data_IF_220085918533
#
_entry.id   IF_220085918533
#
_cell.length_a   1.000
_cell.length_b   1.000
_cell.length_c   1.000
_cell.angle_alpha   90.00
_cell.angle_beta   90.00
_cell.angle_gamma   90.00
#
_symmetry.space_group_name_H-M   'P 1'
#
loop_
_entity.id
_entity.type
_entity.pdbx_description
1 polymer ?
#
# COMPACT_ATOMS: atom_id res chain seq x y z
N UNK A 1 -30.05 -22.42 19.01
CA UNK A 1 -28.97 -22.07 19.53
C UNK A 1 -28.45 -20.85 18.98
N UNK A 2 -28.81 -19.70 19.65
CA UNK A 2 -27.80 -18.68 18.59
C UNK A 2 -26.74 -18.18 18.81
N UNK A 3 -26.01 -18.42 17.41
CA UNK A 3 -24.95 -17.86 16.95
C UNK A 3 -24.60 -16.18 18.03
N UNK A 4 -24.01 -16.39 19.17
CA UNK A 4 -23.44 -15.15 19.45
C UNK A 4 -21.85 -15.20 19.20
N UNK A 5 -21.53 -14.08 18.15
CA UNK A 5 -19.99 -13.52 17.84
C UNK A 5 -20.05 -12.54 17.13
N UNK A 6 -20.24 -11.46 18.22
CA UNK A 6 -19.85 -9.91 18.36
C UNK A 6 -18.40 -10.14 19.10
N UNK A 7 -17.43 -9.59 17.95
CA UNK A 7 -16.14 -9.32 18.23
C UNK A 7 -16.42 -7.42 19.29
N UNK A 8 -16.84 -7.56 20.32
CA UNK A 8 -16.57 -6.49 21.20
C UNK A 8 -15.32 -5.93 20.77
N UNK A 9 -14.45 -5.44 19.86
CA UNK A 9 -13.61 -4.51 20.38
C UNK A 9 -13.88 -3.18 21.38
N UNK A 10 -13.16 -3.82 22.32
CA UNK A 10 -13.56 -2.55 23.46
C UNK A 10 -13.01 -1.21 23.40
N UNK A 11 -13.56 -0.38 23.01
CA UNK A 11 -13.20 1.22 22.97
C UNK A 11 -11.99 1.96 23.45
N UNK A 12 -11.77 1.40 24.17
CA UNK A 12 -10.66 1.55 25.16
C UNK A 12 -8.79 1.89 24.17
N UNK A 13 -9.14 1.18 23.25
CA UNK A 13 -7.59 1.57 22.84
C UNK A 13 -7.62 2.12 21.62
N UNK A 14 -8.46 3.09 21.48
CA UNK A 14 -8.81 4.34 20.57
C UNK A 14 -8.64 5.63 21.59
N UNK A 15 -8.85 5.49 23.12
CA UNK A 15 -8.92 6.62 24.23
C UNK A 15 -7.87 7.29 23.98
N UNK A 16 -6.48 6.67 24.05
CA UNK A 16 -5.40 7.07 24.31
C UNK A 16 -4.87 7.67 23.04
N UNK A 17 -4.76 7.27 22.04
CA UNK A 17 -4.05 7.29 20.91
C UNK A 17 -3.89 9.27 21.35
N UNK A 18 -2.55 9.86 20.84
CA UNK A 18 -2.26 11.20 21.05
C UNK A 18 -2.77 11.84 19.55
N UNK A 19 -3.81 12.42 19.92
CA UNK A 19 -4.38 13.05 18.55
C UNK A 19 -3.49 13.94 17.99
N UNK A 20 -2.88 13.84 16.95
CA UNK A 20 -1.64 15.07 16.53
C UNK A 20 -2.06 14.89 14.99
N UNK A 21 -2.88 16.10 14.90
CA UNK A 21 -2.96 17.18 13.76
C UNK A 21 -2.34 17.67 12.85
N UNK A 22 -2.51 17.15 11.56
CA UNK A 22 -1.55 17.94 10.27
C UNK A 22 -2.16 18.29 9.09
N UNK A 23 -1.82 19.40 8.61
CA UNK A 23 -2.50 19.78 7.15
C UNK A 23 -1.65 18.83 5.75
N UNK A 24 -2.11 18.02 4.71
CA UNK A 24 -1.72 17.21 4.25
C UNK A 24 -2.70 17.20 2.91
N UNK A 25 -1.81 16.28 2.05
CA UNK A 25 -3.04 15.94 0.93
C UNK A 25 -3.40 13.96 0.48
N UNK A 26 -3.48 13.41 0.00
CA UNK A 26 -3.83 11.97 -0.01
C UNK A 26 -2.52 11.47 -0.47
N UNK A 27 -2.09 12.14 -1.50
CA UNK A 27 -0.78 11.43 -1.95
C UNK A 27 0.03 11.35 -0.75
N UNK A 28 0.39 12.45 0.17
CA UNK A 28 1.35 12.55 1.15
C UNK A 28 0.76 11.49 2.32
N UNK A 29 -0.33 11.43 2.80
CA UNK A 29 -1.20 10.73 3.70
C UNK A 29 -0.83 9.26 3.79
N UNK A 30 -0.87 8.81 2.19
CA UNK A 30 -1.32 7.45 1.48
C UNK A 30 0.92 6.96 1.57
N UNK A 31 1.48 8.13 1.47
CA UNK A 31 3.01 7.89 1.57
C UNK A 31 3.53 7.87 2.64
N UNK A 32 3.10 8.76 3.89
CA UNK A 32 3.23 8.62 5.00
C UNK A 32 3.35 7.59 5.44
N UNK A 33 1.74 6.43 5.57
CA UNK A 33 1.46 5.20 6.45
C UNK A 33 2.48 4.30 5.57
N UNK A 34 2.62 4.45 4.25
CA UNK A 34 3.31 3.10 3.14
C UNK A 34 4.30 2.97 3.95
N UNK A 35 5.14 3.75 4.01
CA UNK A 35 6.76 4.05 4.67
C UNK A 35 6.56 3.61 6.04
N UNK A 36 5.86 3.44 7.05
CA UNK A 36 5.89 3.16 8.24
C UNK A 36 5.85 1.32 8.04
N UNK A 37 5.33 0.89 6.89
CA UNK A 37 4.84 -0.65 6.77
C UNK A 37 6.04 -1.25 5.43
N UNK A 38 6.97 -0.66 4.69
CA UNK A 38 7.71 -0.69 3.42
C UNK A 38 9.11 -1.14 3.76
N UNK A 39 9.97 -1.73 3.17
CA UNK A 39 10.95 -2.29 3.21
C UNK A 39 11.69 -1.85 1.85
N UNK A 40 11.01 -2.22 0.51
CA UNK A 40 10.94 -1.75 -0.79
C UNK A 40 10.23 -1.09 -1.21
N UNK A 41 10.00 0.12 -2.05
CA UNK A 41 9.26 0.91 -2.76
C UNK A 41 9.91 0.59 -4.18
N UNK A 42 8.91 -0.44 -4.78
CA UNK A 42 9.42 -0.15 -6.63
C UNK A 42 8.19 1.01 -7.54
N UNK A 43 8.78 1.52 -7.79
CA UNK A 43 8.31 2.89 -8.88
C UNK A 43 8.60 2.79 -9.96
N UNK A 44 7.72 3.35 -10.55
CA UNK A 44 7.56 4.09 -12.26
C UNK A 44 7.02 5.42 -12.04
N UNK A 45 7.00 6.49 -11.78
CA UNK A 45 6.38 8.12 -12.05
C UNK A 45 5.25 7.78 -12.63
N UNK A 46 3.79 8.29 -12.65
CA UNK A 46 2.93 8.40 -13.30
C UNK A 46 2.16 9.29 -12.66
N UNK A 47 1.43 10.50 -13.15
CA UNK A 47 0.49 11.11 -12.66
C UNK A 47 -0.53 10.49 -12.56
N UNK A 48 -1.62 11.10 -11.52
CA UNK A 48 -1.06 11.99 -10.45
C UNK A 48 -0.92 11.04 -8.78
N UNK A 49 -0.05 10.04 -9.48
CA UNK A 49 0.16 9.03 -8.12
C UNK A 49 1.96 9.25 -7.89
N UNK A 50 2.56 9.88 -8.93
CA UNK A 50 3.90 10.47 -8.23
C UNK A 50 4.67 11.16 -7.35
N UNK A 51 3.36 12.13 -6.68
CA UNK A 51 4.12 12.73 -5.17
C UNK A 51 4.24 11.49 -4.12
N UNK A 52 3.36 10.53 -4.23
CA UNK A 52 3.76 9.28 -3.06
C UNK A 52 5.10 9.10 -3.25
N UNK A 53 5.49 8.42 -4.17
CA UNK A 53 7.34 7.79 -4.42
C UNK A 53 7.83 9.30 -3.89
N UNK A 54 7.41 10.19 -4.42
CA UNK A 54 8.17 11.46 -4.32
C UNK A 54 8.95 11.71 -2.87
N UNK A 55 7.41 11.69 -1.78
CA UNK A 55 7.57 11.86 -0.16
C UNK A 55 7.96 10.85 0.13
N UNK A 56 7.61 9.18 -0.49
CA UNK A 56 8.77 8.51 0.00
C UNK A 56 10.23 8.25 0.17
N UNK A 57 10.62 8.70 -0.88
CA UNK A 57 11.99 8.92 -1.39
C UNK A 57 12.85 10.07 -0.17
N UNK A 58 12.02 11.36 -0.43
CA UNK A 58 12.19 12.38 0.52
C UNK A 58 12.32 11.70 2.26
N UNK A 59 11.41 11.59 2.29
CA UNK A 59 11.32 10.50 3.99
C UNK A 59 12.67 9.53 3.98
N UNK A 60 13.20 8.85 3.12
CA UNK A 60 14.33 7.19 2.87
C UNK A 60 15.70 8.35 3.03
N UNK A 61 15.76 9.72 2.55
CA UNK A 61 16.76 10.52 2.51
C UNK A 61 17.09 11.47 3.72
N UNK A 62 15.81 11.65 4.00
CA UNK A 62 16.04 12.41 5.74
C UNK A 62 16.37 11.45 6.67
N UNK A 63 16.56 10.11 5.90
CA UNK A 63 16.87 8.95 7.33
C UNK A 63 15.76 8.81 7.91
N UNK A 64 14.47 8.78 7.81
CA UNK A 64 13.14 8.37 8.21
C UNK A 64 13.42 6.53 8.53
N UNK A 65 13.34 6.43 9.82
CA UNK A 65 12.66 4.83 9.76
C UNK A 65 11.26 4.28 9.49
N UNK A 66 11.57 3.41 8.90
CA UNK A 66 9.98 2.44 9.07
C UNK A 66 9.87 1.70 10.44
N UNK A 67 8.89 0.65 10.56
CA UNK A 67 8.66 0.14 11.69
C UNK A 67 9.56 -0.97 12.18
N UNK A 68 10.40 -1.35 10.88
CA UNK A 68 11.34 -2.12 10.85
C UNK A 68 12.77 -2.21 11.11
N UNK A 69 12.70 -0.52 11.71
CA UNK A 69 13.97 -0.18 12.00
C UNK A 69 15.29 0.21 10.36
N UNK A 70 14.85 0.03 9.74
CA UNK A 70 15.32 0.69 8.46
C UNK A 70 14.52 1.70 7.61
N UNK A 71 15.54 2.28 6.94
CA UNK A 71 15.13 2.93 5.68
C UNK A 71 14.62 2.43 4.52
N UNK A 72 13.33 2.71 3.92
CA UNK A 72 12.84 2.21 2.52
C UNK A 72 13.74 2.61 1.60
N UNK A 73 13.96 1.38 1.01
CA UNK A 73 14.75 1.21 -0.44
C UNK A 73 13.87 1.79 -1.62
N UNK A 74 13.59 2.77 -2.16
CA UNK A 74 13.00 3.40 -3.41
C UNK A 74 13.78 2.85 -4.83
N UNK A 75 13.24 2.20 -5.50
CA UNK A 75 13.56 1.59 -6.70
C UNK A 75 13.28 2.03 -7.72
N UNK A 76 13.80 2.67 -8.51
CA UNK A 76 13.00 3.49 -10.06
C UNK A 76 13.40 2.38 -11.13
N UNK A 77 12.11 1.87 -11.90
CA UNK A 77 12.26 0.89 -12.83
C UNK A 77 11.81 1.43 -13.99
N UNK A 78 12.09 0.90 -15.27
CA UNK A 78 11.77 1.51 -16.95
C UNK A 78 10.64 1.05 -16.97
N UNK A 79 10.05 0.61 -16.67
CA UNK A 79 8.02 0.88 -16.81
C UNK A 79 7.31 -0.13 -15.21
N UNK A 80 6.04 0.08 -15.35
CA UNK A 80 5.45 -0.13 -14.97
C UNK A 80 5.40 -1.60 -14.18
N UNK A 81 5.25 -2.51 -15.61
CA UNK A 81 5.54 -3.68 -15.30
C UNK A 81 6.99 -3.84 -14.64
N UNK A 82 7.74 -3.36 -15.01
CA UNK A 82 8.96 -3.36 -14.22
C UNK A 82 8.78 -3.81 -12.66
N UNK A 83 8.29 -2.42 -12.61
CA UNK A 83 8.10 -1.78 -10.89
C UNK A 83 6.84 -3.47 -10.94
N UNK A 84 6.08 -3.65 -11.02
CA UNK A 84 5.38 -4.63 -10.45
C UNK A 84 6.25 -5.95 -10.28
N UNK A 85 7.03 -6.29 -11.41
CA UNK A 85 8.11 -7.49 -11.19
C UNK A 85 9.26 -7.66 -9.71
N UNK A 86 9.35 -6.28 -10.10
CA UNK A 86 10.08 -5.95 -8.89
C UNK A 86 9.48 -6.12 -7.54
N UNK A 87 8.21 -5.71 -7.46
CA UNK A 87 7.00 -6.18 -5.87
C UNK A 87 7.44 -7.24 -5.88
N UNK A 88 6.55 -7.98 -6.99
CA UNK A 88 7.19 -9.50 -6.96
C UNK A 88 7.84 -10.34 -6.42
N UNK A 89 9.22 -9.81 -7.23
CA UNK A 89 10.88 -10.49 -6.71
C UNK A 89 10.77 -10.18 -5.08
N UNK A 90 11.03 -8.94 -4.68
CA UNK A 90 10.93 -8.50 -3.77
C UNK A 90 10.02 -9.12 -2.74
N UNK A 91 8.73 -9.04 -2.79
CA UNK A 91 7.86 -9.98 -1.61
C UNK A 91 8.43 -11.42 -1.59
N UNK A 92 9.08 -11.86 -2.83
CA UNK A 92 9.48 -13.32 -2.77
C UNK A 92 10.47 -13.46 -2.02
N UNK A 93 11.46 -13.01 -1.91
CA UNK A 93 12.84 -12.58 -1.11
C UNK A 93 12.47 -12.26 0.41
N UNK A 94 11.24 -11.85 0.59
CA UNK A 94 10.97 -11.75 2.41
C UNK A 94 10.78 -10.08 2.56
N UNK A 95 10.77 -9.53 1.54
CA UNK A 95 10.49 -7.83 1.83
C UNK A 95 9.36 -7.04 1.78
N UNK A 96 8.88 -6.38 2.86
CA UNK A 96 7.46 -5.85 2.63
C UNK A 96 7.49 -4.83 1.45
N UNK A 97 6.79 -4.83 0.53
CA UNK A 97 7.08 -3.97 -0.83
C UNK A 97 6.07 -3.20 -1.19
N UNK A 98 5.66 -1.82 -1.78
CA UNK A 98 4.77 -1.14 -1.89
C UNK A 98 5.12 -0.57 -3.43
N UNK A 99 3.95 -0.57 -3.99
CA UNK A 99 4.03 0.76 -5.27
C UNK A 99 3.01 1.59 -5.59
N UNK A 100 3.37 2.47 -5.82
CA UNK A 100 2.08 3.83 -6.40
C UNK A 100 2.24 3.90 -8.22
N UNK A 101 0.80 4.03 -8.69
CA UNK A 101 0.34 4.30 -10.02
C UNK A 101 -0.84 4.72 -9.81
N UNK A 102 -0.80 4.42 -11.50
CA UNK A 102 -2.82 5.20 -12.12
C UNK A 102 -2.73 4.61 -13.15
N UNK A 103 -4.11 4.38 -13.80
CA UNK A 103 -4.47 4.54 -15.35
C UNK A 103 -3.78 3.34 -16.04
N UNK A 104 -2.84 3.49 -17.10
CA UNK A 104 -2.45 2.56 -17.80
C UNK A 104 -0.98 1.93 -17.05
N UNK A 105 -0.49 2.60 -16.09
CA UNK A 105 0.18 1.94 -15.30
C UNK A 105 0.01 0.76 -14.78
N UNK A 106 -1.12 0.60 -13.91
CA UNK A 106 -1.53 -0.33 -12.85
C UNK A 106 -2.14 -1.00 -13.72
N UNK A 107 -2.65 -1.49 -15.61
CA UNK A 107 -3.04 -2.00 -16.49
C UNK A 107 -1.88 -2.97 -16.54
N UNK A 108 -0.64 -2.25 -16.81
CA UNK A 108 0.58 -2.90 -17.23
C UNK A 108 1.18 -4.12 -16.05
N UNK A 109 0.63 -3.77 -14.62
CA UNK A 109 1.18 -4.21 -13.78
C UNK A 109 -0.15 -6.05 -13.16
N UNK A 110 -0.90 -5.89 -14.24
CA UNK A 110 -2.00 -6.80 -13.89
C UNK A 110 -1.41 -8.17 -14.05
N UNK A 111 -0.55 -8.34 -14.82
CA UNK A 111 0.42 -10.23 -15.01
C UNK A 111 0.80 -10.38 -13.53
N UNK A 112 1.38 -9.26 -12.66
CA UNK A 112 2.10 -10.13 -11.96
C UNK A 112 1.23 -9.61 -10.33
N UNK A 113 0.13 -8.92 -10.74
CA UNK A 113 -0.88 -8.86 -9.64
C UNK A 113 -1.84 -10.18 -9.49
N UNK A 114 -2.06 -10.86 -10.70
CA UNK A 114 -2.16 -12.19 -10.72
C UNK A 114 -1.25 -13.19 -10.11
N UNK A 115 -0.01 -13.51 -10.25
CA UNK A 115 0.83 -14.16 -9.38
C UNK A 115 0.75 -13.42 -8.05
N UNK A 116 1.48 -12.23 -7.80
CA UNK A 116 1.35 -11.62 -6.35
C UNK A 116 -0.11 -12.80 -5.61
N UNK A 117 -1.29 -12.28 -6.39
CA UNK A 117 -2.30 -12.50 -5.81
C UNK A 117 -2.16 -14.23 -5.11
N UNK A 118 -1.83 -15.10 -6.39
CA UNK A 118 -2.64 -16.58 -6.27
C UNK A 118 -0.96 -16.94 -5.35
N UNK A 119 -0.01 -17.00 -4.81
CA UNK A 119 1.17 -17.04 -4.14
C UNK A 119 0.97 -16.01 -2.27
N UNK A 120 -0.34 -15.28 -2.49
CA UNK A 120 -0.47 -15.19 -1.60
C UNK A 120 0.45 -14.50 -0.50
N UNK A 121 0.85 -13.18 -1.34
CA UNK A 121 2.24 -12.18 -0.94
C UNK A 121 1.46 -10.74 -0.63
N UNK A 122 2.03 -10.24 0.68
CA UNK A 122 1.25 -8.90 1.66
C UNK A 122 1.69 -7.87 0.42
N UNK A 123 1.58 -7.70 -0.65
CA UNK A 123 1.85 -6.65 -1.36
C UNK A 123 0.50 -5.37 -1.36
N UNK A 124 1.05 -4.14 -1.67
CA UNK A 124 0.32 -2.98 -1.35
C UNK A 124 0.22 -2.35 -2.51
N UNK A 125 -0.63 -2.22 -3.23
CA UNK A 125 -0.51 -0.91 -4.24
C UNK A 125 -1.51 0.35 -4.06
N UNK A 126 -1.01 1.38 -4.00
CA UNK A 126 -1.27 2.37 -3.83
C UNK A 126 -1.77 3.69 -5.15
N UNK A 127 -2.84 3.69 -5.58
CA UNK A 127 -3.65 4.00 -6.60
C UNK A 127 -4.09 5.62 -6.78
N UNK A 128 -3.91 6.42 -7.17
CA UNK A 128 -4.33 7.51 -7.12
C UNK A 128 -5.18 7.16 -8.55
N UNK A 129 -6.40 6.90 -8.36
CA UNK A 129 -7.43 6.21 -9.36
C UNK A 129 -6.94 7.75 -10.80
N UNK A 130 -6.95 7.10 -12.14
CA UNK A 130 -7.16 8.06 -13.85
C UNK A 130 -7.84 7.51 -13.94
N UNK A 131 -8.57 8.08 -14.93
CA UNK A 131 -8.68 7.52 -16.55
C UNK A 131 -8.01 7.27 -17.44
N UNK A 132 -8.52 5.86 -17.79
CA UNK A 132 -7.55 5.35 -18.92
C UNK A 132 -7.77 6.19 -20.79
N UNK A 133 -6.98 6.25 -20.45
CA UNK A 133 -6.02 6.74 -22.12
C UNK A 133 -7.04 5.87 -23.17
N UNK A 134 -7.26 6.23 -24.22
CA UNK A 134 -8.25 5.86 -25.39
C UNK A 134 -8.19 7.00 -26.52
N UNK A 135 -8.82 7.85 -27.20
CA UNK A 135 -9.30 8.50 -28.25
C UNK A 135 -7.79 9.39 -28.08
N UNK A 136 -7.85 9.90 -26.80
CA UNK A 136 -7.04 11.26 -26.08
C UNK A 136 -6.72 10.85 -24.54
N UNK A 137 -5.72 11.33 -24.61
CA UNK A 137 -5.13 11.47 -22.90
C UNK A 137 -5.91 12.47 -22.18
N UNK A 138 -6.52 11.41 -21.07
CA UNK A 138 -7.33 12.16 -20.01
C UNK A 138 -6.37 12.44 -18.67
N UNK A 139 -6.41 12.87 -17.73
CA UNK A 139 -5.35 12.84 -16.27
C UNK A 139 -6.34 12.76 -15.04
N UNK A 140 -7.71 13.12 -15.32
CA UNK A 140 -8.43 13.78 -14.51
C UNK A 140 -8.81 11.93 -13.62
N UNK A 141 -9.54 12.06 -12.39
CA UNK A 141 -9.97 11.13 -11.49
C UNK A 141 -11.11 10.16 -12.16
N UNK A 142 -11.00 8.94 -12.28
CA UNK A 142 -12.05 8.02 -12.79
C UNK A 142 -11.49 6.80 -12.19
N UNK A 143 -12.40 5.59 -12.02
CA UNK A 143 -12.05 4.60 -11.33
C UNK A 143 -11.97 3.32 -12.33
N UNK A 144 -12.22 3.84 -13.87
CA UNK A 144 -11.82 2.66 -14.87
C UNK A 144 -10.43 1.74 -14.85
N UNK A 145 -9.47 2.03 -14.25
CA UNK A 145 -8.19 1.75 -13.77
C UNK A 145 -7.94 0.84 -13.03
N UNK A 146 -9.27 1.02 -11.72
CA UNK A 146 -8.83 0.01 -10.26
C UNK A 146 -10.29 -0.83 -10.85
N UNK A 147 -11.48 -0.76 -11.38
CA UNK A 147 -12.42 -1.58 -11.97
C UNK A 147 -11.56 -2.60 -13.23
N UNK A 148 -10.64 -2.14 -14.00
CA UNK A 148 -10.07 -3.28 -14.58
C UNK A 148 -8.84 -4.27 -14.08
N UNK A 149 -8.51 -3.75 -12.96
CA UNK A 149 -7.76 -5.06 -12.22
C UNK A 149 -8.50 -5.49 -11.29
N UNK A 150 -9.63 -5.51 -10.68
CA UNK A 150 -10.76 -6.09 -9.42
C UNK A 150 -11.07 -7.72 -9.93
N UNK A 151 -10.36 -8.05 -11.09
CA UNK A 151 -10.14 -9.59 -11.01
C UNK A 151 -8.87 -10.08 -10.68
N UNK A 152 -7.86 -9.73 -10.28
CA UNK A 152 -6.98 -10.24 -10.09
C UNK A 152 -6.58 -10.78 -8.46
N UNK A 153 -7.23 -10.99 -7.90
CA UNK A 153 -7.35 -11.26 -6.59
C UNK A 153 -6.51 -10.64 -5.44
N UNK A 154 -6.82 -9.44 -5.56
CA UNK A 154 -6.55 -8.41 -4.71
C UNK A 154 -7.72 -7.35 -4.24
N UNK A 155 -7.78 -7.48 -2.40
CA UNK A 155 -8.89 -6.89 -2.10
C UNK A 155 -8.63 -5.59 -2.96
N UNK A 156 -9.57 -4.82 -2.51
CA UNK A 156 -9.70 -3.30 -2.65
C UNK A 156 -10.14 -2.58 -2.06
N UNK A 157 -9.90 -1.44 -1.18
CA UNK A 157 -10.04 -0.77 -0.46
C UNK A 157 -10.17 0.49 -1.05
N UNK A 158 -11.40 1.62 -1.13
CA UNK A 158 -11.76 2.95 -1.62
C UNK A 158 -12.09 3.99 -0.90
N UNK A 159 -11.28 5.43 -1.14
CA UNK A 159 -11.35 6.03 0.06
C UNK A 159 -11.74 7.54 -0.79
N UNK A 160 -12.70 8.15 -0.18
CA UNK A 160 -12.81 9.62 -0.47
C UNK A 160 -12.85 10.70 -0.01
N UNK A 161 -11.86 10.66 1.07
CA UNK A 161 -11.45 11.47 1.66
C UNK A 161 -9.87 11.39 2.29
N UNK A 162 -9.06 12.68 2.65
CA UNK A 162 -7.36 12.70 2.93
C UNK A 162 -7.94 11.53 4.18
N UNK A 163 -8.58 11.89 4.94
CA UNK A 163 -8.80 11.16 6.41
C UNK A 163 -8.69 9.72 6.37
N UNK A 164 -9.50 9.24 5.03
CA UNK A 164 -9.68 8.13 5.00
C UNK A 164 -8.80 7.13 4.20
N UNK A 165 -7.76 8.28 3.61
CA UNK A 165 -6.52 7.54 3.02
C UNK A 165 -5.55 7.51 4.20
N UNK A 166 -5.83 8.12 5.60
CA UNK A 166 -4.60 7.93 6.16
C UNK A 166 -4.95 6.74 7.10
N UNK A 167 -6.37 6.73 7.22
CA UNK A 167 -6.77 5.49 8.12
C UNK A 167 -6.85 3.76 7.50
N UNK A 168 -7.58 3.87 6.28
CA UNK A 168 -7.52 2.88 5.31
C UNK A 168 -6.07 2.20 4.62
N UNK A 169 -4.95 3.19 4.49
CA UNK A 169 -3.75 2.50 4.16
C UNK A 169 -3.39 2.01 5.28
N UNK A 170 -3.51 2.02 6.39
CA UNK A 170 -3.16 1.69 7.59
C UNK A 170 -3.64 0.28 7.35
N UNK A 171 -4.60 0.25 7.64
CA UNK A 171 -5.62 -1.13 7.33
C UNK A 171 -5.08 -1.84 6.14
N UNK A 172 -4.90 -1.39 4.94
CA UNK A 172 -4.49 -2.25 3.99
C UNK A 172 -3.49 -2.89 4.46
N UNK A 173 -2.17 -2.67 4.83
CA UNK A 173 -1.00 -3.08 5.27
C UNK A 173 -1.03 -3.86 6.00
N UNK A 174 -1.74 -3.54 7.24
CA UNK A 174 -1.51 -4.30 8.73
C UNK A 174 -2.79 -6.01 8.38
N UNK A 175 -3.96 -5.56 7.31
CA UNK A 175 -4.54 -6.44 7.02
C UNK A 175 -3.68 -7.51 5.70
N UNK A 176 -3.36 -7.01 4.55
CA UNK A 176 -2.31 -7.50 3.83
C UNK A 176 -1.68 -8.39 4.35
N UNK A 177 -0.73 -7.88 5.63
CA UNK A 177 0.34 -9.02 6.02
C UNK A 177 -0.44 -10.27 6.91
N UNK A 178 -1.17 -9.92 8.05
CA UNK A 178 -2.11 -10.89 8.75
C UNK A 178 -2.35 -11.37 7.68
N UNK A 179 -3.07 -11.54 6.19
CA UNK A 179 -4.30 -12.17 5.78
C UNK A 179 -3.46 -12.34 4.70
N UNK A 180 -2.05 -12.62 4.55
CA UNK A 180 -1.70 -12.82 2.91
C UNK A 180 -1.91 -12.38 1.87
N UNK A 181 -3.03 -11.45 1.97
CA UNK A 181 -3.86 -11.00 0.64
C UNK A 181 -3.37 -9.61 -0.49
N UNK A 182 -2.56 -9.43 -1.33
CA UNK A 182 -2.34 -8.37 -1.40
C UNK A 182 -3.45 -7.58 -1.91
N UNK A 183 -3.27 -6.03 -1.84
CA UNK A 183 -4.40 -5.21 -1.45
C UNK A 183 -3.96 -3.89 -2.93
N UNK A 184 -5.05 -3.55 -3.12
CA UNK A 184 -5.42 -2.23 -4.21
C UNK A 184 -6.09 -1.50 -3.48
N UNK A 185 -5.01 -0.12 -2.71
CA UNK A 185 -5.73 0.54 -2.18
C UNK A 185 -5.77 2.15 -2.92
N UNK A 186 -7.02 2.57 -3.01
CA UNK A 186 -7.34 3.67 -4.22
C UNK A 186 -8.08 4.82 -3.84
N UNK A 187 -7.93 6.05 -4.09
CA UNK A 187 -8.63 7.46 -4.23
C UNK A 187 -8.56 7.97 -5.35
N UNK A 188 -9.26 9.10 -5.37
CA UNK A 188 -9.59 9.93 -6.48
C UNK A 188 -8.45 10.56 -7.01
N UNK A 189 -7.67 10.56 -8.20
CA UNK A 189 -6.82 11.32 -8.81
C UNK A 189 -7.00 12.59 -8.71
N UNK A 190 -6.24 13.81 -8.80
CA UNK A 190 -6.71 14.68 -8.42
C UNK A 190 -7.37 15.65 -7.32
N UNK A 191 -8.23 14.62 -7.04
CA UNK A 191 -9.51 15.21 -6.36
C UNK A 191 -8.59 15.02 -5.01
N UNK A 192 -9.03 13.53 -4.24
CA UNK A 192 -8.44 13.22 -2.96
C UNK A 192 -7.40 13.04 -3.14
N UNK A 193 -6.06 12.84 -4.09
CA UNK A 193 -4.89 12.46 -3.86
C UNK A 193 -4.36 14.43 -3.90
N UNK A 194 -4.73 15.06 -4.33
CA UNK A 194 -4.14 16.51 -3.95
C UNK A 194 -5.13 17.56 -2.98
N UNK A 195 -6.22 17.30 -2.79
CA UNK A 195 -7.39 17.60 -1.43
C UNK A 195 -6.14 17.99 -0.23
N UNK A 196 -5.89 19.14 -0.03
CA UNK A 196 -5.16 19.46 1.40
C UNK A 196 -6.86 19.46 2.35
N UNK A 197 -6.45 18.66 3.15
CA UNK A 197 -7.31 19.02 4.51
C UNK A 197 -6.51 18.53 5.98
N UNK A 198 -6.89 18.70 6.57
CA UNK A 198 -6.24 18.99 8.36
C UNK A 198 -6.51 17.75 8.82
N UNK A 199 -6.02 16.82 9.04
CA UNK A 199 -6.64 15.35 9.34
C UNK A 199 -5.86 15.00 10.75
N UNK A 200 -6.32 13.79 11.18
CA UNK A 200 -5.51 13.07 12.65
C UNK A 200 -4.43 12.44 11.72
N UNK A 201 -3.50 12.72 12.14
CA UNK A 201 -2.38 11.40 11.84
C UNK A 201 -2.24 10.44 12.57
N UNK A 202 -2.21 8.91 11.84
CA UNK A 202 -1.52 7.85 12.98
C UNK A 202 0.20 7.83 13.40
N UNK A 203 0.16 7.88 14.76
CA UNK A 203 2.27 7.89 14.84
C UNK A 203 2.37 6.52 15.02
N UNK A 204 3.61 6.35 14.32
CA UNK A 204 4.27 4.83 14.10
C UNK A 204 4.45 4.27 15.52
N UNK A 205 4.49 4.40 16.43
CA UNK A 205 4.23 3.73 17.17
C UNK A 205 3.19 2.78 17.77
N UNK A 206 2.21 3.48 17.53
CA UNK A 206 0.90 3.20 17.34
C UNK A 206 0.76 2.17 16.46
N UNK A 207 0.88 2.57 15.14
CA UNK A 207 0.89 1.68 14.11
C UNK A 207 1.65 0.21 14.66
N UNK A 208 2.71 0.42 15.01
CA UNK A 208 3.75 -0.47 15.73
C UNK A 208 2.91 -1.60 16.66
N UNK A 209 2.15 -1.30 17.35
CA UNK A 209 1.48 -2.08 18.19
C UNK A 209 0.02 -2.54 17.93
N UNK A 210 -0.40 -2.28 16.63
CA UNK A 210 -1.44 -3.09 16.20
C UNK A 210 -1.01 -3.83 14.75
N UNK A 211 0.42 -3.87 14.63
CA UNK A 211 1.37 -4.72 13.52
C UNK A 211 1.21 -6.24 14.49
N UNK A 212 0.87 -7.01 13.64
CA UNK A 212 0.87 -8.93 13.18
C UNK A 212 2.56 -8.96 13.43
N UNK A 213 2.90 -9.01 14.39
CA UNK A 213 4.45 -9.15 14.31
C UNK A 213 4.85 -10.48 14.16
N UNK A 214 4.07 -11.49 14.50
CA UNK A 214 4.36 -12.78 14.30
C UNK A 214 4.10 -13.45 12.69
N UNK A 215 2.84 -12.46 11.80
CA UNK A 215 2.63 -12.79 10.58
C UNK A 215 3.81 -12.29 10.01
N UNK A 216 4.42 -10.96 10.31
CA UNK A 216 5.66 -10.44 9.67
C UNK A 216 6.68 -11.40 9.91
N UNK A 217 7.06 -11.92 10.78
CA UNK A 217 8.45 -13.30 10.62
C UNK A 217 7.79 -14.24 10.38
N UNK A 218 6.67 -14.56 10.20
CA UNK A 218 6.21 -16.05 9.23
C UNK A 218 6.59 -15.72 7.67
N UNK A 219 6.39 -14.17 7.36
CA UNK A 219 6.08 -14.11 5.81
C UNK A 219 7.69 -14.23 5.58
N UNK A 220 8.51 -13.74 6.82
CA UNK A 220 10.21 -13.27 6.52
C UNK A 220 10.93 -14.49 6.22
N UNK A 221 10.29 -15.56 7.10
CA UNK A 221 10.87 -16.98 7.53
C UNK A 221 10.72 -17.27 6.08
N UNK A 222 9.31 -17.66 5.28
CA UNK A 222 8.78 -18.12 4.38
C UNK A 222 9.26 -17.34 3.14
N UNK A 223 10.68 -16.69 3.03
CA UNK A 223 10.94 -16.34 2.10
C UNK A 223 11.73 -17.19 0.52
N UNK A 224 12.22 -17.11 -0.33
CA UNK A 224 12.83 -17.86 -0.77
C UNK A 224 14.41 -18.14 -0.47
N UNK A 225 14.60 -18.69 0.19
CA UNK A 225 15.95 -19.49 0.99
C UNK A 225 15.90 -21.15 0.61
N UNK A 226 17.74 -21.31 0.29
CA UNK A 226 18.16 -22.66 -0.36
C UNK A 226 18.24 -23.36 1.04
N UNK A 227 17.95 -23.13 2.47
CA UNK A 227 18.41 -23.54 3.68
C UNK A 227 16.45 -23.79 3.91
N UNK A 228 15.88 -22.78 3.41
CA UNK A 228 14.19 -23.56 3.80
C UNK A 228 13.47 -22.68 2.85
N UNK A 229 13.86 -24.41 2.04
CA UNK A 229 12.90 -24.28 0.29
C UNK A 229 11.49 -24.41 0.60
N UNK A 230 10.70 -22.95 0.34
CA UNK A 230 9.29 -23.29 0.28
C UNK A 230 8.94 -23.05 -0.86
N UNK A 231 7.92 -23.95 -1.39
CA UNK A 231 7.23 -23.91 -2.48
C UNK A 231 5.93 -22.82 -2.94
N UNK A 232 5.60 -22.58 -3.66
CA UNK A 232 4.31 -21.39 -4.02
C UNK A 232 3.99 -21.33 -5.59
N UNK A 233 2.68 -21.94 -5.86
CA UNK A 233 2.57 -22.06 -6.80
C UNK A 233 2.16 -23.56 -6.93
#
# INVERSE_FOLDING_TARGET
>A
MPIKGYIYIEGSLFENMSKHMKTMDGNTAAAYISYAFTDVAAIYPITPSSPMAEVVDEMAAKGKKNLFGQKVRVVEMQSEAGAAGTVHGSLQAGALTTTYTASQGLLLMIPNMYKIAGELLPGVFHVSARALATSSLNIFGDQRDVMAVRQTGCAMLAEASVQEVMDLSAIAHLVAIKSRVPFVNFFDGFRTSHEIQKIEVLDYEDLGKMLDWEAVNKFRHNALNPDHPVTRG
#
